data_IF_715851229122
#
_entry.id   IF_715851229122
#
_cell.length_a   1.000
_cell.length_b   1.000
_cell.length_c   1.000
_cell.angle_alpha   90.00
_cell.angle_beta   90.00
_cell.angle_gamma   90.00
#
_symmetry.space_group_name_H-M   'P 1'
#
loop_
_entity.id
_entity.type
_entity.pdbx_description
1 polymer ?
#
# COMPACT_ATOMS: atom_id res chain seq x y z
N UNK A 1 -17.93 -0.40 -23.65
CA UNK A 1 -16.71 0.31 -23.06
C UNK A 1 -16.15 0.15 -21.53
N UNK A 2 -15.33 0.18 -21.52
CA UNK A 2 -14.67 -0.32 -20.21
C UNK A 2 -14.02 0.91 -19.67
N UNK A 3 -14.64 0.74 -18.22
CA UNK A 3 -14.51 2.56 -17.53
C UNK A 3 -12.94 2.33 -17.26
N UNK A 4 -11.76 3.58 -17.32
CA UNK A 4 -10.79 3.03 -16.93
C UNK A 4 -10.68 3.78 -15.69
N UNK A 5 -9.82 2.85 -14.79
CA UNK A 5 -9.59 3.68 -13.22
C UNK A 5 -8.39 4.72 -13.46
N UNK A 6 -8.66 5.12 -11.82
CA UNK A 6 -8.11 6.55 -11.72
C UNK A 6 -6.34 6.29 -12.04
N UNK A 7 -6.04 4.54 -11.37
CA UNK A 7 -4.10 4.77 -11.77
C UNK A 7 -4.38 4.30 -13.16
N UNK A 8 -5.45 4.02 -13.87
CA UNK A 8 -5.20 3.54 -15.32
C UNK A 8 -4.71 5.07 -16.08
N UNK A 9 -5.66 5.70 -15.56
CA UNK A 9 -5.24 7.30 -16.37
C UNK A 9 -4.11 7.74 -16.20
N UNK A 10 -3.77 7.68 -14.64
CA UNK A 10 -2.55 8.37 -14.14
C UNK A 10 -1.49 7.46 -15.01
N UNK A 11 -1.16 6.56 -15.50
CA UNK A 11 -0.47 5.34 -16.18
C UNK A 11 -0.24 5.83 -17.22
N UNK A 12 -1.30 5.92 -17.65
CA UNK A 12 -1.96 6.67 -19.38
C UNK A 12 -0.58 7.74 -19.67
N UNK A 13 -1.53 8.75 -19.05
CA UNK A 13 -0.97 10.39 -19.21
C UNK A 13 0.70 10.14 -18.40
N UNK A 14 1.10 9.60 -18.13
CA UNK A 14 2.97 9.48 -17.71
C UNK A 14 3.56 8.79 -18.94
N UNK A 15 2.31 7.87 -19.66
CA UNK A 15 3.43 6.78 -21.13
C UNK A 15 3.24 7.84 -21.78
N UNK A 16 1.97 8.73 -21.97
CA UNK A 16 1.90 9.73 -23.48
C UNK A 16 2.83 11.12 -23.10
N UNK A 17 3.44 11.28 -21.67
CA UNK A 17 4.52 12.56 -21.51
C UNK A 17 5.58 12.07 -21.88
N UNK A 18 6.10 10.67 -21.47
CA UNK A 18 7.42 10.28 -21.59
C UNK A 18 7.46 10.16 -23.40
N UNK A 19 6.26 9.68 -24.34
CA UNK A 19 6.42 9.00 -25.56
C UNK A 19 6.74 10.92 -26.25
N UNK A 20 6.04 11.64 -26.07
CA UNK A 20 6.02 13.15 -26.22
C UNK A 20 7.14 14.30 -25.91
N UNK A 21 7.76 13.80 -24.51
CA UNK A 21 9.33 13.97 -24.47
C UNK A 21 10.19 13.69 -25.30
N UNK A 22 10.20 12.65 -25.85
CA UNK A 22 11.43 12.27 -27.09
C UNK A 22 11.23 12.58 -28.32
N UNK A 23 9.70 13.34 -28.28
CA UNK A 23 9.91 13.87 -29.62
C UNK A 23 10.10 15.39 -29.74
N UNK A 24 11.12 15.88 -30.30
CA UNK A 24 11.14 17.59 -30.61
C UNK A 24 10.53 18.39 -30.96
N UNK A 25 9.41 17.60 -31.21
CA UNK A 25 8.16 19.12 -31.48
C UNK A 25 7.65 18.89 -30.75
N UNK A 26 7.70 18.24 -29.84
CA UNK A 26 6.34 18.58 -28.24
C UNK A 26 6.42 20.14 -27.42
N UNK A 27 5.04 20.67 -27.17
CA UNK A 27 5.54 22.03 -26.35
C UNK A 27 5.74 21.46 -25.12
N UNK A 28 6.52 22.93 -24.68
CA UNK A 28 7.00 22.46 -22.92
C UNK A 28 5.87 22.64 -22.33
N UNK A 29 4.75 23.56 -22.42
CA UNK A 29 3.42 23.61 -21.78
C UNK A 29 2.81 22.74 -21.62
N UNK A 30 2.79 21.84 -22.90
CA UNK A 30 1.93 20.45 -22.80
C UNK A 30 2.42 19.48 -22.10
N UNK A 31 3.84 19.46 -21.74
CA UNK A 31 4.65 18.56 -21.00
C UNK A 31 4.51 19.00 -19.00
N UNK A 32 4.22 20.13 -19.67
CA UNK A 32 4.13 20.79 -17.91
C UNK A 32 2.30 20.42 -17.64
N UNK A 33 1.76 20.41 -18.34
CA UNK A 33 0.36 20.26 -18.33
C UNK A 33 0.11 18.92 -17.92
N UNK A 34 0.92 18.24 -19.12
CA UNK A 34 0.10 16.92 -18.60
C UNK A 34 1.15 15.82 -17.02
N UNK A 35 2.14 16.83 -16.56
CA UNK A 35 3.03 16.60 -15.18
C UNK A 35 2.12 17.02 -14.22
N UNK A 36 1.20 18.24 -14.06
CA UNK A 36 -0.12 18.70 -13.27
C UNK A 36 -0.89 17.84 -13.28
N UNK A 37 -1.69 16.92 -13.99
CA UNK A 37 -2.35 16.33 -14.31
C UNK A 37 -2.02 14.73 -13.62
N UNK A 38 -0.90 14.37 -14.22
CA UNK A 38 -0.41 13.17 -12.95
C UNK A 38 -0.04 13.57 -11.83
N UNK A 39 0.15 14.82 -11.38
CA UNK A 39 0.41 15.14 -10.04
C UNK A 39 -0.63 14.85 -9.27
N UNK A 40 -1.71 15.86 -9.89
CA UNK A 40 -3.02 15.99 -9.42
C UNK A 40 -3.85 14.81 -9.14
N UNK A 41 -3.64 13.66 -10.36
CA UNK A 41 -4.09 12.51 -9.82
C UNK A 41 -3.49 11.80 -8.47
N UNK A 42 -2.80 11.85 -9.10
CA UNK A 42 -1.46 10.47 -7.48
C UNK A 42 -1.97 11.32 -6.39
N UNK A 43 -2.07 12.39 -6.44
CA UNK A 43 -2.12 13.25 -5.10
C UNK A 43 -3.86 13.23 -4.73
N UNK A 44 -4.53 12.78 -5.40
CA UNK A 44 -5.81 12.59 -5.45
C UNK A 44 -7.18 10.84 -5.43
N UNK A 45 -6.09 10.21 -5.72
CA UNK A 45 -5.90 8.50 -5.76
C UNK A 45 -6.67 7.99 -4.75
N UNK A 46 -6.66 8.61 -3.43
CA UNK A 46 -7.26 8.24 -2.36
C UNK A 46 -8.33 8.97 -2.01
N UNK A 47 -9.21 9.98 -2.64
CA UNK A 47 -10.28 10.61 -2.58
C UNK A 47 -11.55 10.23 -3.18
N UNK A 48 -11.90 8.22 -3.26
CA UNK A 48 -12.78 8.81 -3.76
C UNK A 48 -14.28 9.11 -2.49
N UNK A 49 -15.11 10.00 -2.64
CA UNK A 49 -16.03 10.34 -1.89
C UNK A 49 -17.37 9.45 -2.60
N UNK A 50 -17.72 8.85 -1.32
CA UNK A 50 -18.86 7.87 -1.57
C UNK A 50 -19.89 8.78 -1.13
N UNK A 51 -21.48 8.81 -1.70
CA UNK A 51 -22.69 9.22 -1.72
C UNK A 51 -22.80 8.89 -0.72
N UNK A 52 -23.64 8.66 0.90
CA UNK A 52 -24.28 7.56 1.74
C UNK A 52 -25.51 8.43 1.89
N UNK A 53 -27.05 7.65 2.27
CA UNK A 53 -28.12 8.47 2.37
C UNK A 53 -28.14 8.16 4.41
N UNK A 54 -28.05 9.15 4.74
CA UNK A 54 -28.57 9.14 6.47
C UNK A 54 -29.75 9.29 7.07
N UNK A 55 -29.98 8.77 7.51
CA UNK A 55 -31.67 9.21 8.29
C UNK A 55 -31.36 8.90 10.07
N UNK A 56 -31.60 9.87 10.89
CA UNK A 56 -31.77 10.24 12.02
C UNK A 56 -33.05 10.15 12.86
N UNK A 57 -33.36 9.45 13.41
CA UNK A 57 -34.33 9.45 14.66
C UNK A 57 -34.80 9.58 15.99
N UNK A 58 -35.21 10.89 16.43
CA UNK A 58 -35.07 11.21 17.50
C UNK A 58 -36.18 10.88 18.29
N UNK A 59 -35.97 10.45 19.15
CA UNK A 59 -37.47 9.31 20.01
C UNK A 59 -37.51 9.66 21.27
N UNK A 60 -38.15 9.08 22.44
CA UNK A 60 -38.08 9.51 23.73
C UNK A 60 -36.81 9.00 24.69
N UNK A 61 -36.18 7.64 23.77
CA UNK A 61 -35.05 7.01 24.63
C UNK A 61 -33.68 7.53 23.94
N UNK A 62 -33.71 8.60 23.16
CA UNK A 62 -32.52 8.89 22.13
C UNK A 62 -32.57 8.98 20.38
N UNK A 63 -31.71 9.05 19.80
CA UNK A 63 -32.02 9.09 18.53
C UNK A 63 -31.27 7.58 18.20
N UNK A 64 -31.88 6.72 16.68
CA UNK A 64 -31.14 6.30 15.92
C UNK A 64 -30.63 6.69 14.80
N UNK A 65 -29.38 5.96 14.10
CA UNK A 65 -28.96 6.60 12.81
C UNK A 65 -29.27 5.46 12.05
N UNK A 66 -29.12 5.78 11.03
CA UNK A 66 -29.09 5.01 9.49
C UNK A 66 -28.55 5.47 8.65
N UNK A 67 -28.01 4.52 7.96
CA UNK A 67 -27.01 4.66 6.90
C UNK A 67 -27.08 3.92 5.88
N UNK A 68 -27.23 4.47 4.37
CA UNK A 68 -26.90 3.26 3.44
C UNK A 68 -26.84 3.90 2.14
N UNK A 69 -26.06 3.46 1.40
CA UNK A 69 -25.34 3.47 0.02
C UNK A 69 -26.52 3.79 -1.02
N UNK A 70 -28.08 3.30 -0.66
CA UNK A 70 -29.17 3.41 -1.50
C UNK A 70 -30.50 4.11 -0.64
N UNK A 71 -30.93 5.31 -1.24
CA UNK A 71 -32.50 5.91 -0.80
C UNK A 71 -33.24 4.54 -0.12
N UNK A 72 -33.31 3.50 -1.35
CA UNK A 72 -34.73 2.52 -0.78
C UNK A 72 -34.31 1.52 0.05
N UNK A 73 -32.94 1.28 0.51
CA UNK A 73 -32.33 0.76 1.48
C UNK A 73 -32.67 1.22 2.86
N UNK A 74 -32.38 2.93 2.54
CA UNK A 74 -32.00 3.51 4.23
C UNK A 74 -33.41 3.55 4.40
N UNK A 75 -34.49 4.08 3.52
CA UNK A 75 -36.43 4.09 3.69
C UNK A 75 -36.86 2.74 4.32
N UNK A 76 -36.40 1.89 3.77
CA UNK A 76 -36.70 0.50 4.25
C UNK A 76 -36.76 0.18 5.74
N UNK A 77 -34.95 0.36 5.97
CA UNK A 77 -34.66 0.51 7.58
C UNK A 77 -35.49 1.25 8.14
N UNK A 78 -35.75 2.70 8.00
CA UNK A 78 -37.29 3.48 8.82
C UNK A 78 -38.24 2.77 8.68
N UNK A 79 -38.55 2.44 7.47
CA UNK A 79 -39.52 1.88 7.99
C UNK A 79 -40.42 0.65 8.43
N UNK A 80 -38.93 -0.02 8.87
CA UNK A 80 -38.95 -1.08 10.02
C UNK A 80 -39.41 -0.48 11.77
N UNK A 81 -38.41 0.80 11.23
CA UNK A 81 -38.91 1.24 13.01
C UNK A 81 -40.40 1.77 12.79
N UNK A 82 -40.94 2.48 12.02
CA UNK A 82 -42.17 3.22 11.90
C UNK A 82 -43.48 1.63 12.19
N UNK A 83 -42.81 0.72 11.49
CA UNK A 83 -43.66 -0.66 11.35
C UNK A 83 -43.44 -1.34 12.74
N UNK A 84 -42.86 -0.92 13.72
CA UNK A 84 -42.68 -2.09 14.64
C UNK A 84 -43.29 -0.65 15.98
N UNK A 85 -43.35 0.96 15.82
CA UNK A 85 -43.83 1.50 17.03
C UNK A 85 -45.31 2.29 16.29
N UNK A 86 -45.75 2.01 15.22
CA UNK A 86 -47.05 1.87 14.31
C UNK A 86 -48.33 2.11 15.12
N UNK A 87 -48.54 1.21 16.59
CA UNK A 87 -49.05 1.21 17.66
C UNK A 87 -49.60 2.78 18.47
N UNK A 88 -48.33 3.15 18.43
CA UNK A 88 -48.35 4.67 19.02
C UNK A 88 -48.44 5.75 18.34
N UNK A 89 -48.72 5.44 17.42
CA UNK A 89 -49.61 7.28 16.61
C UNK A 89 -50.80 6.77 16.19
N UNK A 90 -51.48 5.69 17.19
CA UNK A 90 -52.73 4.97 17.11
C UNK A 90 -53.50 5.10 16.16
N UNK A 91 -53.35 5.27 14.81
CA UNK A 91 -53.45 4.72 13.45
C UNK A 91 -54.28 3.08 12.92
N UNK A 92 -55.77 2.98 12.75
CA UNK A 92 -56.06 1.62 12.63
C UNK A 92 -55.56 1.43 11.54
N UNK A 93 -55.25 1.98 10.52
CA UNK A 93 -54.75 1.07 9.23
C UNK A 93 -53.54 0.78 9.35
N UNK A 94 -53.68 -1.08 8.55
CA UNK A 94 -52.40 -1.74 8.47
C UNK A 94 -50.85 -1.26 8.12
N UNK A 95 -49.78 -0.64 8.63
CA UNK A 95 -48.96 -0.48 8.59
C UNK A 95 -47.84 -1.56 7.08
N UNK A 96 -48.80 -2.63 7.30
CA UNK A 96 -48.01 -3.69 5.85
C UNK A 96 -48.77 -3.08 4.32
N UNK A 97 -49.50 -2.40 4.41
CA UNK A 97 -50.44 -1.66 2.98
C UNK A 97 -49.96 -0.74 2.49
N UNK A 98 -49.14 -0.29 3.04
CA UNK A 98 -48.15 1.58 2.61
C UNK A 98 -46.90 0.80 1.71
N UNK A 99 -46.38 1.74 1.26
CA UNK A 99 -44.83 1.81 0.33
C UNK A 99 -44.11 2.06 1.85
N UNK A 100 -42.77 1.92 1.70
CA UNK A 100 -42.01 2.48 2.75
C UNK A 100 -41.82 3.88 2.82
N UNK A 101 -41.67 4.81 1.73
CA UNK A 101 -42.16 6.12 2.14
C UNK A 101 -42.94 6.84 2.63
N UNK A 102 -44.31 6.09 2.05
CA UNK A 102 -45.85 7.09 2.47
C UNK A 102 -46.17 6.17 4.15
N UNK A 103 -45.41 5.36 4.50
CA UNK A 103 -45.43 4.60 5.60
C UNK A 103 -44.66 5.55 6.75
N UNK A 104 -43.51 5.71 6.40
CA UNK A 104 -42.65 7.17 7.08
C UNK A 104 -43.30 8.01 7.66
N UNK A 105 -43.71 9.13 6.34
CA UNK A 105 -44.06 9.96 6.21
C UNK A 105 -45.83 10.02 7.26
N UNK A 106 -46.77 9.34 7.04
CA UNK A 106 -47.65 9.01 7.67
C UNK A 106 -47.56 9.06 9.36
N UNK A 107 -45.99 7.80 9.63
CA UNK A 107 -45.85 7.75 11.35
C UNK A 107 -45.35 9.42 11.57
N UNK A 108 -44.56 10.03 10.95
CA UNK A 108 -43.59 11.20 11.67
C UNK A 108 -44.71 12.44 11.66
N UNK A 109 -45.86 12.25 10.61
CA UNK A 109 -46.36 13.69 10.58
C UNK A 109 -47.88 13.53 11.80
N UNK A 110 -48.06 12.03 12.30
CA UNK A 110 -48.78 11.73 13.30
C UNK A 110 -48.10 12.05 14.57
N UNK A 111 -47.01 11.42 14.56
CA UNK A 111 -46.31 11.39 15.98
C UNK A 111 -45.77 12.99 16.73
N UNK A 112 -46.32 13.64 17.43
CA UNK A 112 -46.14 15.27 18.03
C UNK A 112 -44.49 15.16 18.99
N UNK A 113 -43.87 14.13 19.06
CA UNK A 113 -42.85 14.00 19.62
C UNK A 113 -41.69 13.30 19.22
N UNK A 114 -42.06 12.83 17.90
CA UNK A 114 -40.64 12.22 17.25
C UNK A 114 -40.54 12.85 15.89
N UNK A 115 -39.26 13.36 15.26
CA UNK A 115 -38.68 13.82 14.30
C UNK A 115 -37.79 12.82 13.46
N UNK A 116 -38.28 12.45 12.84
CA UNK A 116 -36.84 12.16 11.29
C UNK A 116 -36.10 13.29 10.58
N UNK A 117 -34.97 13.15 10.47
CA UNK A 117 -34.20 13.94 9.96
C UNK A 117 -33.21 12.83 8.77
N UNK A 118 -33.53 13.46 7.53
CA UNK A 118 -32.56 12.59 6.23
C UNK A 118 -31.51 13.49 5.58
N UNK A 119 -30.44 13.25 5.08
CA UNK A 119 -29.73 14.15 3.89
C UNK A 119 -28.71 13.21 3.50
N UNK A 120 -28.08 13.57 2.33
CA UNK A 120 -27.63 12.93 1.65
C UNK A 120 -26.14 13.37 1.79
N UNK A 121 -25.14 12.96 2.04
CA UNK A 121 -23.69 13.40 2.55
C UNK A 121 -22.68 12.73 1.67
N UNK A 122 -21.64 13.10 1.45
CA UNK A 122 -20.69 12.52 0.69
C UNK A 122 -19.38 12.43 1.81
N UNK A 123 -19.34 10.95 1.87
CA UNK A 123 -18.06 10.65 2.74
C UNK A 123 -16.90 10.34 2.09
N UNK A 124 -15.73 11.37 2.37
CA UNK A 124 -14.38 11.24 1.80
C UNK A 124 -13.75 9.82 2.27
N UNK A 125 -13.56 8.68 1.42
CA UNK A 125 -13.18 7.52 1.83
C UNK A 125 -11.64 7.28 1.93
N UNK A 126 -11.05 7.29 3.11
CA UNK A 126 -9.31 7.47 2.41
C UNK A 126 -8.92 5.69 2.67
N UNK A 127 -8.57 5.69 1.49
CA UNK A 127 -8.15 4.28 0.92
C UNK A 127 -6.65 4.17 1.86
N UNK A 128 -6.57 3.21 2.66
CA UNK A 128 -5.54 2.89 2.68
C UNK A 128 -4.46 2.79 2.02
N UNK A 129 -3.75 3.31 2.02
CA UNK A 129 -2.23 3.27 1.05
C UNK A 129 -2.20 2.29 1.07
N UNK A 130 -2.12 1.68 -0.28
CA UNK A 130 -1.34 -0.04 -0.64
C UNK A 130 -0.55 -0.57 0.51
N UNK A 131 -0.63 -1.04 1.24
CA UNK A 131 0.60 -1.93 1.88
C UNK A 131 1.90 -1.93 1.11
N UNK A 132 2.73 -1.20 0.64
CA UNK A 132 3.96 -1.66 0.03
C UNK A 132 4.11 -3.22 -0.33
N UNK A 133 4.17 -4.39 -0.76
CA UNK A 133 3.96 -5.85 -0.96
C UNK A 133 5.48 -5.80 -0.15
N UNK A 134 5.13 -7.21 0.49
CA UNK A 134 6.58 -7.30 1.22
C UNK A 134 7.66 -7.79 0.38
N UNK A 135 8.38 -7.68 0.72
CA UNK A 135 9.66 -7.83 -0.52
C UNK A 135 10.35 -8.86 -0.07
N UNK A 136 9.86 -9.98 -0.73
CA UNK A 136 10.81 -11.08 -0.19
C UNK A 136 11.63 -11.33 -1.35
N UNK A 137 13.24 -11.73 -1.02
CA UNK A 137 14.32 -12.12 -1.72
C UNK A 137 15.35 -13.27 -1.15
N UNK A 138 15.66 -13.61 -2.06
CA UNK A 138 16.71 -14.87 -1.81
C UNK A 138 18.09 -14.10 -1.71
N UNK A 139 18.47 -14.96 -0.18
CA UNK A 139 19.98 -14.42 -0.20
C UNK A 139 21.01 -15.93 -0.56
N UNK A 140 22.21 -16.45 -0.67
CA UNK A 140 23.25 -17.09 -0.69
C UNK A 140 23.68 -17.22 0.46
N UNK A 141 24.01 -18.66 1.27
CA UNK A 141 24.55 -19.17 2.12
C UNK A 141 26.04 -20.06 1.53
N UNK A 142 27.14 -19.47 1.75
CA UNK A 142 28.14 -20.71 1.35
C UNK A 142 29.55 -20.53 2.87
N UNK A 143 30.22 -21.42 2.70
CA UNK A 143 31.65 -21.71 3.53
C UNK A 143 32.05 -20.11 3.91
N UNK A 144 32.70 -20.03 4.95
CA UNK A 144 33.65 -18.99 5.21
C UNK A 144 34.95 -19.22 3.93
N UNK A 145 35.32 -20.40 4.34
CA UNK A 145 36.49 -21.33 3.21
C UNK A 145 36.68 -20.78 2.24
N UNK A 146 35.63 -19.70 1.30
CA UNK A 146 35.67 -18.97 -0.13
C UNK A 146 36.56 -17.69 0.34
N UNK A 147 36.64 -17.70 1.36
CA UNK A 147 37.74 -15.97 1.70
C UNK A 147 38.92 -16.38 2.48
N UNK A 148 39.95 -15.85 2.57
CA UNK A 148 41.14 -15.77 3.52
C UNK A 148 40.76 -15.22 5.18
N UNK A 149 41.69 -15.67 6.11
CA UNK A 149 41.34 -15.25 7.02
C UNK A 149 41.48 -13.90 7.19
N UNK A 150 42.69 -13.39 6.48
CA UNK A 150 43.12 -12.16 6.70
C UNK A 150 41.91 -11.32 6.29
N UNK A 151 40.95 -11.47 4.97
CA UNK A 151 39.57 -11.14 4.53
C UNK A 151 38.71 -10.89 5.53
N UNK A 152 38.66 -12.56 6.79
CA UNK A 152 37.67 -12.48 7.62
C UNK A 152 38.12 -11.41 8.66
N UNK A 153 39.31 -11.08 8.93
CA UNK A 153 39.56 -10.16 10.02
C UNK A 153 39.61 -8.49 9.04
N UNK A 154 39.43 -8.02 7.90
CA UNK A 154 38.57 -6.89 7.46
C UNK A 154 36.71 -6.70 7.45
N UNK A 155 36.21 -8.24 7.40
CA UNK A 155 34.99 -7.72 7.57
C UNK A 155 34.64 -7.50 8.76
N UNK A 156 35.63 -8.14 10.02
CA UNK A 156 35.09 -7.68 11.22
C UNK A 156 35.53 -6.46 11.40
N UNK A 157 36.43 -5.88 10.57
CA UNK A 157 36.55 -4.18 11.37
C UNK A 157 35.72 -3.55 10.25
N UNK A 158 35.34 -4.11 9.53
CA UNK A 158 33.88 -3.40 8.46
C UNK A 158 32.55 -3.15 9.19
N UNK A 159 32.28 -4.39 9.56
CA UNK A 159 31.21 -4.48 10.37
C UNK A 159 30.10 -3.49 11.26
N UNK A 160 31.39 -3.06 12.23
CA UNK A 160 31.09 -2.07 13.28
C UNK A 160 31.06 -0.37 12.78
N UNK A 161 31.45 -0.59 11.56
CA UNK A 161 31.79 0.99 10.99
C UNK A 161 30.45 1.88 10.47
N UNK A 162 30.50 3.17 11.05
CA UNK A 162 29.18 3.64 10.00
C UNK A 162 29.27 3.66 8.77
N UNK A 163 28.03 3.76 7.79
CA UNK A 163 27.57 3.43 6.04
C UNK A 163 28.96 4.22 5.84
N UNK A 164 29.17 5.69 6.05
CA UNK A 164 29.48 7.24 5.11
C UNK A 164 31.00 6.15 5.11
N UNK A 165 31.57 5.21 5.97
CA UNK A 165 33.26 5.00 6.02
C UNK A 165 33.28 3.54 5.50
N UNK A 166 32.11 2.96 5.34
CA UNK A 166 32.01 1.20 5.28
C UNK A 166 32.53 1.28 3.92
N UNK A 167 33.68 0.27 3.87
CA UNK A 167 33.70 -0.19 1.57
C UNK A 167 32.89 -1.12 1.15
N UNK A 168 31.98 -1.89 2.90
CA UNK A 168 31.46 -2.97 1.77
C UNK A 168 30.35 -3.00 3.31
N UNK A 169 28.21 -2.53 2.42
CA UNK A 169 27.51 -3.25 3.84
C UNK A 169 27.55 -4.28 4.11
N UNK A 170 28.17 -4.36 5.39
CA UNK A 170 28.89 -5.88 6.03
C UNK A 170 27.88 -5.68 7.11
N UNK A 171 27.44 -7.18 7.63
CA UNK A 171 26.87 -7.59 9.03
C UNK A 171 27.39 -8.82 9.79
N UNK A 172 28.04 -8.35 11.16
CA UNK A 172 28.34 -9.85 11.85
C UNK A 172 27.43 -10.79 12.07
N UNK A 173 27.19 -11.91 12.13
CA UNK A 173 26.42 -12.98 12.61
C UNK A 173 26.72 -13.91 13.83
N UNK A 174 27.98 -13.93 14.26
CA UNK A 174 28.95 -14.77 14.76
C UNK A 174 29.55 -15.64 14.90
N UNK A 175 29.52 -15.90 13.51
CA UNK A 175 30.08 -16.96 13.17
C UNK A 175 30.36 -16.86 11.61
N UNK A 176 29.96 -15.93 11.37
CA UNK A 176 30.00 -15.55 9.63
C UNK A 176 29.46 -13.93 9.84
N UNK A 177 29.94 -13.64 8.19
CA UNK A 177 28.99 -12.50 7.80
C UNK A 177 28.00 -12.34 6.73
N UNK A 178 27.03 -11.40 6.71
CA UNK A 178 26.20 -10.89 5.70
C UNK A 178 26.92 -9.76 4.90
N UNK A 179 27.24 -9.89 3.69
CA UNK A 179 26.99 -9.18 2.51
C UNK A 179 26.31 -8.85 1.61
N UNK A 180 26.39 -7.45 1.44
CA UNK A 180 25.78 -7.34 0.24
C UNK A 180 25.92 -7.36 -0.88
N UNK A 181 25.28 -8.33 -2.06
CA UNK A 181 25.96 -8.28 -3.21
C UNK A 181 25.76 -7.76 -4.52
N UNK A 182 25.57 -6.26 -4.06
CA UNK A 182 25.53 -5.15 -4.98
C UNK A 182 26.66 -4.93 -5.36
N UNK A 183 26.90 -4.59 -7.00
CA UNK A 183 28.05 -4.41 -7.69
C UNK A 183 29.25 -3.22 -6.29
N UNK A 184 30.01 -3.35 -6.53
CA UNK A 184 31.32 -2.70 -5.75
C UNK A 184 31.85 -1.39 -6.58
N UNK A 185 31.71 -0.01 -5.83
CA UNK A 185 31.95 0.76 -6.18
C UNK A 185 33.76 0.87 -7.07
N UNK A 186 33.80 1.62 -8.48
CA UNK A 186 35.42 1.08 -8.48
C UNK A 186 36.47 2.16 -7.81
N UNK A 187 35.76 2.78 -6.97
CA UNK A 187 36.93 3.52 -6.23
C UNK A 187 37.10 2.56 -4.78
N UNK A 188 36.26 1.89 -4.56
CA UNK A 188 36.68 0.33 -3.77
C UNK A 188 37.37 -0.38 -3.96
N UNK A 189 37.37 -1.03 -5.20
CA UNK A 189 37.86 -2.07 -5.70
C UNK A 189 39.30 -2.81 -5.24
N UNK A 190 40.26 -1.61 -5.18
CA UNK A 190 41.64 -1.55 -4.38
C UNK A 190 41.43 -2.32 -3.20
N UNK A 191 40.44 -1.79 -2.05
CA UNK A 191 39.94 -1.83 -0.99
C UNK A 191 39.76 -3.45 -0.38
N UNK A 192 38.71 -4.24 -1.64
CA UNK A 192 38.18 -5.52 -1.43
C UNK A 192 39.41 -6.30 -2.26
N UNK A 193 39.43 -7.34 -1.36
CA UNK A 193 40.29 -8.76 -2.07
C UNK A 193 39.58 -9.30 -3.04
N UNK A 194 40.52 -9.92 -3.50
CA UNK A 194 40.04 -10.38 -5.19
C UNK A 194 38.92 -11.80 -4.86
N UNK A 195 39.49 -12.39 -3.75
CA UNK A 195 38.06 -13.57 -3.83
C UNK A 195 36.79 -13.25 -3.03
N UNK A 196 37.02 -12.06 -2.29
CA UNK A 196 35.79 -11.62 -1.92
C UNK A 196 34.77 -11.10 -3.10
N UNK A 197 35.25 -10.58 -3.50
CA UNK A 197 35.18 -10.18 -5.11
C UNK A 197 34.38 -11.16 -5.70
N UNK A 198 35.57 -12.23 -5.69
CA UNK A 198 34.44 -13.46 -6.70
C UNK A 198 33.73 -13.84 -5.92
N UNK A 199 32.97 -14.31 -4.90
CA UNK A 199 31.86 -14.34 -3.79
C UNK A 199 30.71 -13.85 -4.04
N UNK A 200 31.10 -12.80 -4.16
CA UNK A 200 29.89 -11.32 -4.07
C UNK A 200 29.33 -11.02 -5.30
N UNK A 201 30.18 -11.81 -6.78
CA UNK A 201 29.81 -11.01 -8.07
C UNK A 201 29.11 -13.44 -8.50
N UNK A 202 29.60 -14.18 -7.89
CA UNK A 202 28.72 -15.22 -7.78
C UNK A 202 27.56 -15.54 -7.33
N UNK A 203 27.19 -14.86 -5.85
CA UNK A 203 25.99 -14.83 -5.39
C UNK A 203 24.92 -13.71 -6.13
N UNK A 204 25.58 -12.86 -6.66
CA UNK A 204 24.92 -11.47 -7.69
C UNK A 204 24.85 -12.66 -8.93
N UNK A 205 25.51 -13.12 -9.69
CA UNK A 205 25.31 -13.83 -10.97
C UNK A 205 23.80 -15.09 -10.45
N UNK A 206 24.20 -15.74 -9.35
CA UNK A 206 22.75 -16.66 -8.89
C UNK A 206 21.19 -15.25 -8.50
N UNK A 207 21.44 -14.17 -8.59
CA UNK A 207 20.49 -12.99 -8.51
C UNK A 207 19.96 -12.75 -6.57
N UNK A 208 21.10 -13.34 -6.14
CA UNK A 208 20.99 -12.97 -4.44
C UNK A 208 21.24 -11.64 -4.37
N UNK A 209 20.31 -10.93 -3.63
CA UNK A 209 21.15 -9.47 -2.93
C UNK A 209 21.93 -9.85 -1.88
N UNK A 210 22.07 -10.53 -1.13
CA UNK A 210 22.71 -11.01 0.00
C UNK A 210 23.52 -12.42 -0.23
N UNK A 211 24.69 -12.19 0.59
CA UNK A 211 25.45 -13.44 0.40
C UNK A 211 25.70 -13.73 2.23
N UNK A 212 25.68 -14.79 2.83
CA UNK A 212 26.00 -14.92 4.59
C UNK A 212 27.23 -15.75 3.89
N UNK A 213 28.22 -15.91 4.33
CA UNK A 213 29.32 -16.35 4.98
C UNK A 213 29.36 -17.19 5.90
N UNK A 214 29.33 -18.23 6.34
CA UNK A 214 28.51 -18.65 7.03
C UNK A 214 30.14 -20.25 7.69
N UNK A 215 30.95 -19.98 8.65
CA UNK A 215 31.47 -20.84 9.16
C UNK A 215 30.89 -22.43 8.52
N UNK A 216 30.00 -22.92 9.14
CA UNK A 216 29.05 -23.93 8.95
C UNK A 216 28.49 -24.56 7.68
N UNK A 217 28.31 -23.65 6.60
CA UNK A 217 27.88 -23.63 5.56
C UNK A 217 28.68 -24.67 4.64
N UNK A 218 28.45 -25.18 3.13
CA UNK A 218 29.06 -26.39 2.47
C UNK A 218 29.96 -25.28 1.42
N UNK A 219 30.99 -25.22 1.48
CA UNK A 219 31.99 -25.25 0.00
C UNK A 219 30.77 -25.06 -1.46
N UNK A 220 30.87 -24.23 -1.94
CA UNK A 220 30.10 -24.50 -3.94
C UNK A 220 31.27 -24.75 -4.94
N UNK A 221 30.94 -25.30 -5.56
CA UNK A 221 32.04 -25.41 -6.97
C UNK A 221 32.20 -23.75 -7.69
N UNK A 222 33.29 -23.90 -8.61
CA UNK A 222 33.62 -22.91 -8.87
C UNK A 222 33.85 -22.01 -8.22
N UNK A 223 34.02 -21.55 -6.75
CA UNK A 223 34.70 -20.56 -6.18
C UNK A 223 35.80 -20.93 -5.79
N UNK A 224 37.15 -20.42 -5.45
CA UNK A 224 38.70 -20.71 -4.60
C UNK A 224 37.92 -20.99 -3.10
N UNK A 225 39.47 -22.29 -2.74
CA UNK A 225 38.76 -22.54 -1.13
C UNK A 225 40.01 -21.99 -0.84
N UNK A 226 40.35 -21.18 1.06
CA UNK A 226 41.27 -21.53 1.16
C UNK A 226 41.28 -22.09 2.95
N UNK A 227 42.50 -22.33 3.29
CA UNK A 227 42.72 -22.66 4.63
C UNK A 227 42.37 -21.97 5.87
N UNK A 228 42.04 -22.12 6.57
CA UNK A 228 41.45 -21.64 7.97
C UNK A 228 41.70 -22.05 9.55
#
# INVERSE_FOLDING_TARGET
>A
MTALTHNQLSSILARVRVALAGTQTAAPDLLADLQQAEWWLDANSSRLAVEVHVAFIDHREGGNLHAALARETLMAEIAGFCREWWPEIRDKRDPATFDDEQLVQIYFERHEDEYLWTERIAVEGVLPEPVAPLRIRRHMVISTSHIRPSTASLLDQWAPMLPDGRPLCVAETGYGWFVLADPIDEALLDMVPLELRSVIDFARLHGCRWLLLDRDADCTDGLETFDW
#
